data_IF_936582092726
#
_entry.id   IF_936582092726
#
_cell.length_a   1.000
_cell.length_b   1.000
_cell.length_c   1.000
_cell.angle_alpha   90.00
_cell.angle_beta   90.00
_cell.angle_gamma   90.00
#
_symmetry.space_group_name_H-M   'P 1'
#
loop_
_entity.id
_entity.type
_entity.pdbx_description
1 polymer ?
#
# COMPACT_ATOMS: atom_id res chain seq x y z
N UNK A 1 -1.29 24.48 10.15
CA UNK A 1 -2.80 22.96 10.54
C UNK A 1 -2.21 22.01 9.79
N UNK A 2 -1.76 20.82 10.24
CA UNK A 2 -1.88 19.22 9.71
C UNK A 2 -3.14 18.93 9.17
N UNK A 3 -3.34 18.79 7.79
CA UNK A 3 -5.07 18.34 7.45
C UNK A 3 -4.79 16.71 8.23
N UNK A 4 -5.52 16.09 9.14
CA UNK A 4 -5.31 14.72 9.29
C UNK A 4 -6.87 13.84 8.43
N UNK A 5 -6.82 12.71 7.98
CA UNK A 5 -7.14 11.88 7.26
C UNK A 5 -7.70 10.89 8.29
N UNK A 6 -9.30 10.80 8.61
CA UNK A 6 -9.57 9.65 8.95
C UNK A 6 -9.80 8.51 8.49
N UNK A 7 -8.70 7.56 8.02
CA UNK A 7 -9.21 6.53 7.30
C UNK A 7 -9.57 5.39 7.72
N UNK A 8 -10.36 5.03 9.21
CA UNK A 8 -11.16 4.03 9.43
C UNK A 8 -12.61 4.47 9.59
N UNK A 9 -12.85 6.09 9.03
CA UNK A 9 -14.14 6.60 9.55
C UNK A 9 -15.02 6.69 8.24
N UNK A 10 -14.43 6.59 6.84
CA UNK A 10 -15.24 6.55 5.84
C UNK A 10 -16.19 5.24 5.69
N UNK A 11 -17.35 5.09 5.79
CA UNK A 11 -18.38 4.78 5.55
C UNK A 11 -18.34 3.92 4.14
N UNK A 12 -18.23 4.43 3.48
CA UNK A 12 -17.83 3.91 1.66
C UNK A 12 -17.11 2.39 1.56
N UNK A 13 -15.98 2.20 2.51
CA UNK A 13 -15.24 1.02 2.54
C UNK A 13 -16.43 -0.39 2.23
N UNK A 14 -15.70 -1.23 0.90
CA UNK A 14 -16.92 -2.26 0.95
C UNK A 14 -16.19 -3.18 2.14
N UNK A 15 -16.73 -4.38 2.68
CA UNK A 15 -17.08 -5.32 3.58
C UNK A 15 -15.53 -6.20 3.20
N UNK A 16 -15.08 -6.54 2.05
CA UNK A 16 -14.42 -7.30 1.44
C UNK A 16 -13.03 -6.74 1.91
N UNK A 17 -12.63 -5.40 2.06
CA UNK A 17 -11.92 -4.52 2.25
C UNK A 17 -11.06 -4.76 3.27
N UNK A 18 -12.03 -4.63 4.41
CA UNK A 18 -12.52 -4.49 5.63
C UNK A 18 -11.55 -5.83 6.19
N UNK A 19 -12.38 -6.97 5.67
CA UNK A 19 -11.66 -8.12 6.14
C UNK A 19 -10.36 -8.48 5.15
N UNK A 20 -9.84 -8.05 4.03
CA UNK A 20 -8.38 -8.16 3.69
C UNK A 20 -7.54 -7.19 4.33
N UNK A 21 -7.57 -6.23 5.28
CA UNK A 21 -7.02 -5.05 5.82
C UNK A 21 -7.00 -5.89 7.45
N UNK A 22 -7.80 -6.28 7.82
CA UNK A 22 -7.80 -7.35 8.66
C UNK A 22 -7.15 -8.79 9.03
N UNK A 23 -6.74 -8.92 7.79
CA UNK A 23 -5.87 -10.31 7.35
C UNK A 23 -4.49 -9.65 7.41
N UNK A 24 -4.02 -8.77 6.75
CA UNK A 24 -3.01 -7.99 6.43
C UNK A 24 -2.26 -7.82 8.00
N UNK A 25 -3.29 -6.85 8.87
CA UNK A 25 -2.87 -6.13 10.16
C UNK A 25 -2.55 -8.14 11.18
N UNK A 26 -3.27 -8.81 10.87
CA UNK A 26 -2.77 -10.16 11.97
C UNK A 26 -1.29 -10.95 11.04
N UNK A 27 -1.10 -10.76 9.83
CA UNK A 27 0.24 -10.74 9.24
C UNK A 27 1.17 -9.82 9.60
N UNK A 28 0.94 -9.02 9.56
CA UNK A 28 2.23 -7.81 9.59
C UNK A 28 2.55 -7.31 11.32
N UNK A 29 0.87 -7.30 12.05
CA UNK A 29 0.71 -6.83 13.24
C UNK A 29 0.50 -5.16 13.95
N UNK A 30 0.64 -5.10 11.74
CA UNK A 30 0.03 -3.56 12.02
C UNK A 30 -0.83 -3.39 10.48
N UNK A 31 -1.58 -2.30 10.74
CA UNK A 31 -1.96 -1.92 9.09
C UNK A 31 -1.22 -1.11 8.17
N UNK A 32 -0.33 -1.49 7.48
CA UNK A 32 0.08 -0.92 6.32
C UNK A 32 -0.34 0.35 6.18
N UNK A 33 0.14 1.51 6.38
CA UNK A 33 -0.24 2.58 6.10
C UNK A 33 -0.74 3.23 4.85
N UNK A 34 -0.03 2.84 3.48
CA UNK A 34 -0.09 2.82 2.63
C UNK A 34 -1.84 2.28 1.88
N UNK A 35 -1.87 0.61 2.30
CA UNK A 35 -3.08 -0.32 2.34
C UNK A 35 -4.23 0.46 2.89
N UNK A 36 -3.96 1.25 4.00
CA UNK A 36 -5.10 1.86 5.04
C UNK A 36 -5.22 3.32 4.17
N UNK A 37 -4.70 3.62 3.15
CA UNK A 37 -4.63 5.25 3.10
C UNK A 37 -5.51 5.08 1.33
N UNK A 38 -5.04 4.27 0.89
CA UNK A 38 -5.92 3.64 -0.66
C UNK A 38 -7.41 2.85 0.06
N UNK A 39 -7.39 2.49 1.34
CA UNK A 39 -9.09 2.17 1.97
C UNK A 39 -9.60 3.10 1.52
N UNK A 40 -9.65 4.38 1.94
CA UNK A 40 -10.38 5.52 1.31
C UNK A 40 -11.05 5.49 -0.19
N UNK A 41 -10.09 5.33 -0.87
CA UNK A 41 -10.31 5.62 -2.06
C UNK A 41 -10.44 3.79 -2.75
N UNK A 42 -11.11 3.06 -2.77
CA UNK A 42 -11.62 1.75 -3.29
C UNK A 42 -11.51 1.28 -4.83
N UNK A 43 -11.67 2.83 -5.49
CA UNK A 43 -11.92 2.61 -6.94
C UNK A 43 -10.19 2.52 -7.20
N UNK A 44 -9.13 3.00 -6.49
CA UNK A 44 -8.02 3.21 -6.90
C UNK A 44 -7.34 1.45 -6.50
N UNK A 45 -7.72 1.27 -5.29
CA UNK A 45 -7.38 -0.38 -4.99
C UNK A 45 -8.00 -1.60 -5.98
N UNK A 46 -8.39 -0.45 -7.04
CA UNK A 46 -9.07 -2.17 -8.23
C UNK A 46 -8.10 -2.37 -8.40
N UNK A 47 -8.23 -3.49 -9.51
CA UNK A 47 -7.41 -4.45 -9.98
C UNK A 47 -6.41 -3.59 -10.85
N UNK A 48 -6.19 -2.68 -11.41
CA UNK A 48 -5.33 -1.88 -12.05
C UNK A 48 -4.03 -1.43 -11.30
N UNK A 49 -3.67 -0.87 -10.09
CA UNK A 49 -3.46 -0.44 -8.84
C UNK A 49 -2.22 -1.63 -8.29
N UNK A 50 -3.58 -2.76 -7.73
CA UNK A 50 -2.78 -4.02 -7.28
C UNK A 50 -1.89 -4.52 -8.50
N UNK A 51 -2.33 -4.98 -9.93
CA UNK A 51 -1.19 -4.75 -10.98
C UNK A 51 -0.13 -4.33 -11.40
N UNK A 52 0.32 -2.83 -10.92
CA UNK A 52 0.87 -1.91 -11.46
C UNK A 52 2.15 -2.58 -10.08
N UNK A 53 1.62 -2.89 -9.32
CA UNK A 53 2.44 -2.96 -7.60
C UNK A 53 3.32 -3.94 -7.81
N UNK A 54 2.50 -5.51 -8.10
CA UNK A 54 2.82 -6.93 -8.51
C UNK A 54 3.89 -6.37 -9.11
N UNK A 55 3.85 -6.23 -10.95
CA UNK A 55 4.56 -5.81 -11.94
C UNK A 55 5.86 -5.62 -11.52
N UNK A 56 5.53 -4.29 -10.66
CA UNK A 56 6.94 -4.05 -10.63
C UNK A 56 7.85 -4.04 -8.84
N UNK A 57 7.04 -4.94 -8.24
CA UNK A 57 7.84 -5.73 -7.30
C UNK A 57 7.98 -7.48 -8.06
N UNK A 58 7.38 -8.10 -8.71
CA UNK A 58 7.88 -8.84 -9.21
C UNK A 58 8.34 -9.58 -10.18
N UNK A 59 9.68 -8.37 -10.58
CA UNK A 59 10.87 -8.17 -10.85
C UNK A 59 10.77 -8.03 -12.64
N UNK A 60 10.68 -6.81 -12.81
CA UNK A 60 10.59 -6.51 -13.75
C UNK A 60 12.14 -6.08 -14.71
N UNK A 61 12.17 -6.86 -16.02
CA UNK A 61 13.46 -6.60 -16.70
C UNK A 61 14.28 -7.60 -15.65
N UNK A 62 14.52 -8.52 -15.24
CA UNK A 62 15.56 -9.65 -14.64
C UNK A 62 16.29 -8.43 -12.93
N UNK A 63 15.30 -8.08 -12.45
CA UNK A 63 15.56 -7.66 -11.23
C UNK A 63 14.91 -8.59 -10.13
N UNK A 64 16.05 -9.31 -9.34
CA UNK A 64 14.96 -9.91 -8.27
C UNK A 64 14.81 -9.15 -7.61
N UNK A 65 13.69 -9.88 -6.08
CA UNK A 65 12.73 -8.86 -5.17
C UNK A 65 13.92 -8.26 -4.67
N UNK A 66 15.45 -8.42 -4.39
CA UNK A 66 16.08 -7.69 -3.47
C UNK A 66 16.70 -6.18 -4.11
N UNK A 67 16.57 -6.29 -5.47
CA UNK A 67 17.16 -5.39 -6.36
C UNK A 67 16.00 -4.24 -6.06
N UNK A 68 14.43 -4.77 -6.07
CA UNK A 68 13.65 -3.57 -6.59
C UNK A 68 13.44 -3.18 -5.71
N UNK A 69 13.60 -4.35 -3.53
CA UNK A 69 13.51 -3.19 -2.40
C UNK A 69 14.66 -2.01 -2.09
N UNK A 70 15.70 -2.44 -3.09
CA UNK A 70 17.09 -1.47 -2.51
C UNK A 70 16.75 -0.39 -3.52
N UNK A 71 16.36 -0.16 -4.94
CA UNK A 71 15.68 0.55 -5.24
C UNK A 71 14.28 1.26 -4.60
N UNK A 72 13.71 0.58 -4.52
CA UNK A 72 12.20 1.70 -3.37
C UNK A 72 13.14 1.83 -2.39
N UNK A 73 13.80 1.66 -1.85
CA UNK A 73 14.54 2.35 -0.43
C UNK A 73 15.50 3.56 -0.80
N UNK A 74 15.97 3.25 -1.90
CA UNK A 74 16.79 4.50 -2.67
C UNK A 74 15.50 5.99 -3.35
N UNK A 75 14.51 5.70 -3.67
CA UNK A 75 13.85 6.82 -4.05
C UNK A 75 12.92 6.49 -2.66
N UNK A 76 12.55 6.02 -1.77
CA UNK A 76 11.83 6.74 -0.76
C UNK A 76 12.85 7.75 0.40
N UNK A 77 14.47 7.42 0.02
CA UNK A 77 15.08 8.36 0.62
C UNK A 77 15.00 9.34 -0.25
N UNK A 78 15.10 9.63 -1.43
CA UNK A 78 15.38 10.54 -1.93
C UNK A 78 13.93 11.81 -1.95
N UNK A 79 12.89 11.34 -1.27
CA UNK A 79 11.77 11.88 -1.08
C UNK A 79 11.56 11.73 -0.16
N UNK A 80 12.53 11.68 1.29
CA UNK A 80 12.28 11.64 3.12
C UNK A 80 11.21 11.01 2.95
N UNK A 81 10.67 10.25 2.52
CA UNK A 81 9.44 9.22 2.89
C UNK A 81 9.95 8.71 4.04
N UNK A 82 9.36 8.69 5.45
CA UNK A 82 9.68 7.83 6.56
C UNK A 82 8.84 7.18 6.89
N UNK A 83 8.13 6.59 5.78
CA UNK A 83 6.81 5.45 6.39
C UNK A 83 7.05 4.17 7.31
#
# INVERSE_FOLDING_TARGET
>A
MAMRIDLFQDSKSPWYMNLGLRLIKMWVGAYPGPSLTISYRPDLFRKDFMNYIMRGMSGVNGWDKGHAELFAAFVSGLNACNF
#
